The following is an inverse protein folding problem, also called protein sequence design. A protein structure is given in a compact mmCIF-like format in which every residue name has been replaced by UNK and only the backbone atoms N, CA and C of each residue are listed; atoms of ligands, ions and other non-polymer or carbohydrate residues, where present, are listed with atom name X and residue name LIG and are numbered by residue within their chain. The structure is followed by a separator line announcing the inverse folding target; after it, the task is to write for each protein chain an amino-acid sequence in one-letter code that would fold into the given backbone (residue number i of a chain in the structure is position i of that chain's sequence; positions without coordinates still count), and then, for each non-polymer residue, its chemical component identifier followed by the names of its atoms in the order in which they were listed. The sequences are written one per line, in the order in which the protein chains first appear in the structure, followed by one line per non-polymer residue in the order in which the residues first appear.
data_IF_812407827771
#
_entry.id   IF_812407827771
#
_cell.length_a   1.000
_cell.length_b   1.000
_cell.length_c   1.000
_cell.angle_alpha   90.00
_cell.angle_beta   90.00
_cell.angle_gamma   90.00
#
_symmetry.space_group_name_H-M   'P 1'
#
loop_
_entity.id
_entity.type
_entity.pdbx_description
1 polymer ?
#
# COMPACT_ATOMS: atom_id res chain seq x y z
N UNK A 1 -12.12 2.42 -38.12
CA UNK A 1 -11.32 2.64 -36.52
C UNK A 1 -9.96 3.74 -36.80
N UNK A 2 -9.83 4.09 -38.33
CA UNK A 2 -8.26 5.10 -38.45
C UNK A 2 -8.05 6.06 -38.09
N UNK A 3 -9.05 6.81 -37.15
CA UNK A 3 -9.17 7.78 -37.55
C UNK A 3 -9.09 8.86 -35.67
N UNK A 4 -9.08 7.81 -34.71
CA UNK A 4 -9.14 7.92 -33.40
C UNK A 4 -7.71 8.02 -32.52
N UNK A 5 -7.59 8.73 -31.92
CA UNK A 5 -6.21 8.76 -31.08
C UNK A 5 -6.40 8.68 -29.41
N UNK A 6 -6.09 7.91 -28.55
CA UNK A 6 -5.93 8.05 -26.82
C UNK A 6 -4.95 8.43 -26.59
N UNK A 7 -5.19 9.54 -25.68
CA UNK A 7 -4.00 10.32 -24.85
C UNK A 7 -4.84 10.21 -23.42
N UNK A 8 -3.70 10.46 -22.88
CA UNK A 8 -3.33 10.13 -21.05
C UNK A 8 -3.62 11.71 -21.20
N UNK A 9 -4.69 12.06 -20.30
CA UNK A 9 -4.80 13.67 -19.62
C UNK A 9 -5.05 13.64 -18.10
N UNK A 10 -4.17 13.97 -17.55
CA UNK A 10 -4.30 14.68 -16.22
C UNK A 10 -5.00 15.63 -16.00
N UNK A 11 -6.44 14.99 -15.33
CA UNK A 11 -6.95 16.50 -15.32
C UNK A 11 -7.76 16.57 -13.54
N UNK A 12 -8.09 17.64 -12.80
CA UNK A 12 -7.91 18.12 -11.71
C UNK A 12 -8.94 19.48 -11.93
N UNK A 13 -10.29 19.12 -11.03
CA UNK A 13 -11.64 20.08 -10.80
C UNK A 13 -10.83 21.22 -10.60
N UNK A 14 -9.79 21.93 -9.74
CA UNK A 14 -9.59 23.08 -9.77
C UNK A 14 -8.54 24.06 -10.68
N UNK A 15 -8.60 22.97 -11.65
CA UNK A 15 -7.70 23.63 -13.21
C UNK A 15 -8.24 23.15 -14.51
N UNK A 16 -9.57 23.58 -13.89
CA UNK A 16 -10.42 23.44 -15.64
C UNK A 16 -9.98 23.94 -16.46
N UNK A 17 -9.22 25.06 -16.38
CA UNK A 17 -9.02 26.58 -17.53
C UNK A 17 -7.37 25.94 -17.74
N UNK A 18 -6.68 25.16 -17.12
CA UNK A 18 -5.59 24.13 -18.06
C UNK A 18 -6.11 22.95 -18.86
N UNK A 19 -7.57 22.86 -18.55
CA UNK A 19 -7.90 21.46 -19.34
C UNK A 19 -8.44 22.45 -21.25
N UNK A 20 -9.40 23.25 -20.66
CA UNK A 20 -9.83 24.33 -21.89
C UNK A 20 -8.60 24.44 -22.95
N UNK A 21 -7.46 25.29 -22.07
CA UNK A 21 -6.31 25.91 -23.03
C UNK A 21 -5.33 24.40 -23.57
N UNK A 22 -5.46 23.23 -22.64
CA UNK A 22 -4.93 22.20 -23.86
C UNK A 22 -5.82 21.62 -24.66
N UNK A 23 -6.88 21.55 -24.39
CA UNK A 23 -8.37 20.97 -25.40
C UNK A 23 -8.42 22.19 -26.64
N UNK A 24 -8.48 23.12 -26.41
CA UNK A 24 -7.89 24.28 -27.88
C UNK A 24 -6.89 24.53 -28.60
N UNK A 25 -5.91 24.23 -27.78
CA UNK A 25 -4.62 24.12 -28.38
C UNK A 25 -4.40 22.45 -29.02
N UNK A 26 -5.16 21.60 -28.70
CA UNK A 26 -5.27 20.01 -29.56
C UNK A 26 -6.53 20.00 -30.42
N UNK A 27 -7.31 21.24 -30.74
CA UNK A 27 -7.85 21.28 -31.61
C UNK A 27 -7.17 22.26 -32.94
N UNK A 28 -6.68 22.55 -32.48
CA UNK A 28 -5.52 24.04 -32.95
C UNK A 28 -4.92 22.88 -34.39
N UNK A 29 -4.86 21.64 -33.65
CA UNK A 29 -3.98 20.56 -34.45
C UNK A 29 -4.64 19.49 -35.22
N UNK A 30 -5.90 19.83 -35.17
CA UNK A 30 -6.75 18.95 -35.81
C UNK A 30 -6.84 17.78 -34.82
N UNK A 31 -7.25 17.77 -33.81
CA UNK A 31 -7.26 16.66 -32.55
C UNK A 31 -8.54 16.69 -31.68
N UNK A 32 -10.23 16.71 -32.13
CA UNK A 32 -10.96 17.10 -31.83
C UNK A 32 -11.47 15.95 -30.17
N UNK A 33 -11.77 16.73 -29.11
CA UNK A 33 -12.55 15.86 -28.00
C UNK A 33 -13.63 15.05 -28.49
N UNK A 34 -13.60 13.85 -28.47
CA UNK A 34 -14.98 12.80 -28.76
C UNK A 34 -15.15 12.16 -27.43
N UNK A 35 -14.52 11.78 -26.33
CA UNK A 35 -14.83 11.08 -25.13
C UNK A 35 -13.81 11.16 -24.16
N UNK A 36 -14.33 11.80 -23.07
CA UNK A 36 -13.65 11.56 -21.91
C UNK A 36 -13.73 10.49 -20.73
N UNK A 37 -12.81 10.01 -20.04
CA UNK A 37 -12.66 8.89 -19.18
C UNK A 37 -11.63 8.93 -18.10
N UNK A 38 -11.83 8.36 -16.71
CA UNK A 38 -11.01 8.60 -15.74
C UNK A 38 -9.29 9.44 -16.07
N UNK A 39 -8.58 8.55 -17.05
CA UNK A 39 -7.47 8.79 -17.44
C UNK A 39 -7.08 8.82 -18.77
N UNK A 40 -7.87 8.16 -19.58
CA UNK A 40 -7.46 7.68 -21.24
C UNK A 40 -8.54 8.72 -21.75
N UNK A 41 -8.71 9.98 -22.78
CA UNK A 41 -9.49 10.70 -23.50
C UNK A 41 -9.11 10.13 -24.96
N UNK A 42 -10.54 10.36 -25.67
CA UNK A 42 -10.48 9.65 -27.04
C UNK A 42 -10.63 10.84 -27.56
N UNK A 43 -9.68 10.95 -28.97
CA UNK A 43 -9.50 12.78 -29.83
C UNK A 43 -10.24 11.70 -31.29
N UNK A 44 -11.10 12.87 -31.76
CA UNK A 44 -10.84 12.33 -33.24
C UNK A 44 -10.37 12.92 -33.85
N UNK A 45 -9.25 13.13 -35.42
CA UNK A 45 -8.64 13.89 -36.10
C UNK A 45 -9.63 13.34 -37.14
N UNK A 46 -9.49 15.64 -37.42
CA UNK A 46 -9.98 16.21 -38.24
C UNK A 46 -9.11 17.50 -38.92
N UNK A 47 -9.63 18.02 -40.13
CA UNK A 47 -8.92 19.38 -40.04
C UNK A 47 -8.59 20.47 -38.81
N UNK A 48 -7.41 20.90 -38.94
CA UNK A 48 -7.19 22.28 -37.95
C UNK A 48 -8.18 22.96 -37.88
N UNK A 49 -8.86 23.23 -36.13
CA UNK A 49 -9.69 24.39 -36.08
C UNK A 49 -9.75 25.24 -35.13
N UNK A 50 -9.47 26.54 -34.76
CA UNK A 50 -9.60 27.06 -33.64
C UNK A 50 -10.93 27.40 -33.19
N UNK A 51 -11.28 26.29 -31.86
CA UNK A 51 -12.23 25.84 -31.26
C UNK A 51 -12.36 26.87 -29.64
N UNK A 52 -13.44 27.17 -29.26
CA UNK A 52 -13.52 27.63 -27.83
C UNK A 52 -14.02 26.53 -26.90
N UNK A 53 -12.82 25.87 -25.67
CA UNK A 53 -13.49 24.97 -24.81
C UNK A 53 -13.74 25.69 -23.45
N UNK A 54 -14.86 25.13 -22.96
CA UNK A 54 -15.16 25.41 -21.82
C UNK A 54 -15.61 23.96 -20.83
N UNK A 55 -15.28 23.92 -19.21
CA UNK A 55 -15.45 23.08 -18.75
C UNK A 55 -16.08 23.63 -17.57
N UNK A 56 -17.66 22.83 -17.04
CA UNK A 56 -18.86 23.31 -16.54
C UNK A 56 -19.27 21.94 -15.55
N UNK A 57 -19.95 22.13 -14.29
CA UNK A 57 -20.03 21.27 -13.60
C UNK A 57 -21.40 21.19 -12.77
N UNK A 58 -21.97 19.78 -13.56
CA UNK A 58 -23.24 19.73 -13.27
C UNK A 58 -23.36 18.88 -12.03
N UNK A 59 -24.53 19.33 -10.68
CA UNK A 59 -23.94 18.38 -9.49
C UNK A 59 -24.74 17.72 -9.44
N UNK A 60 -25.94 17.31 -10.15
CA UNK A 60 -26.65 15.92 -10.64
C UNK A 60 -26.12 15.06 -11.38
N UNK A 61 -25.15 14.80 -12.40
CA UNK A 61 -24.31 14.48 -13.14
C UNK A 61 -23.83 13.36 -11.89
N UNK A 62 -24.00 12.24 -12.90
CA UNK A 62 -23.91 10.93 -12.28
C UNK A 62 -23.72 9.70 -12.98
N UNK A 63 -22.37 9.28 -12.74
CA UNK A 63 -22.41 7.67 -13.86
C UNK A 63 -23.56 6.63 -13.34
N UNK A 64 -24.46 6.35 -12.11
CA UNK A 64 -25.30 5.78 -12.08
C UNK A 64 -26.53 6.01 -12.78
N UNK A 65 -26.56 7.21 -13.32
CA UNK A 65 -28.22 7.94 -14.18
C UNK A 65 -28.39 6.99 -15.07
N UNK A 66 -29.33 6.77 -15.19
CA UNK A 66 -30.31 5.96 -16.21
C UNK A 66 -30.16 6.15 -17.86
N UNK A 67 -30.44 7.90 -17.55
CA UNK A 67 -30.70 8.82 -19.25
C UNK A 67 -30.19 10.07 -18.38
N UNK A 68 -30.15 10.77 -19.25
CA UNK A 68 -30.21 12.34 -19.04
C UNK A 68 -31.20 13.07 -18.24
N UNK A 69 -31.17 13.71 -17.08
CA UNK A 69 -31.67 14.59 -15.99
C UNK A 69 -32.50 15.31 -16.62
N UNK A 70 -33.69 15.40 -16.78
CA UNK A 70 -34.92 16.73 -17.04
C UNK A 70 -34.03 18.01 -16.96
N UNK A 71 -33.42 18.37 -16.12
CA UNK A 71 -32.41 19.65 -15.50
C UNK A 71 -31.42 19.61 -16.44
N UNK A 72 -30.58 18.31 -16.71
CA UNK A 72 -29.51 18.00 -17.30
C UNK A 72 -29.76 18.31 -19.28
N UNK A 73 -30.95 18.02 -19.11
CA UNK A 73 -31.84 18.14 -20.75
C UNK A 73 -31.79 19.84 -21.11
N UNK A 74 -32.36 20.38 -19.67
CA UNK A 74 -32.53 21.97 -19.66
C UNK A 74 -31.48 22.83 -19.96
N UNK A 75 -30.39 22.12 -18.99
CA UNK A 75 -29.20 22.99 -18.89
C UNK A 75 -28.52 22.66 -20.80
N UNK A 76 -28.73 21.62 -21.23
CA UNK A 76 -27.65 21.22 -22.31
C UNK A 76 -28.48 22.48 -23.29
N UNK A 77 -30.08 22.66 -23.54
CA UNK A 77 -31.04 23.10 -23.87
C UNK A 77 -30.52 25.02 -24.24
N UNK A 78 -30.31 25.57 -22.80
CA UNK A 78 -29.48 26.70 -23.07
C UNK A 78 -27.94 26.92 -23.23
N UNK A 79 -27.00 25.59 -23.07
CA UNK A 79 -25.74 25.75 -23.69
C UNK A 79 -25.92 26.21 -25.20
N UNK A 80 -26.95 24.99 -25.89
CA UNK A 80 -26.93 25.17 -27.33
C UNK A 80 -27.45 26.65 -28.04
N UNK A 81 -28.61 26.89 -26.96
CA UNK A 81 -28.82 28.51 -27.60
C UNK A 81 -28.07 29.40 -27.62
N UNK A 82 -27.24 29.34 -26.54
CA UNK A 82 -25.63 30.42 -26.13
C UNK A 82 -24.69 30.54 -27.21
N UNK A 83 -25.04 29.22 -28.14
CA UNK A 83 -23.56 28.86 -28.82
C UNK A 83 -22.57 27.93 -28.49
N UNK A 84 -22.69 27.18 -27.25
CA UNK A 84 -22.24 26.08 -27.19
C UNK A 84 -22.70 24.52 -27.39
N UNK A 85 -21.84 24.07 -27.93
CA UNK A 85 -22.09 22.65 -28.40
C UNK A 85 -21.38 21.17 -27.43
N UNK A 86 -22.32 20.29 -26.67
CA UNK A 86 -21.81 19.53 -26.34
C UNK A 86 -20.79 18.39 -26.52
N UNK A 87 -19.98 18.16 -26.05
CA UNK A 87 -18.47 16.99 -26.45
C UNK A 87 -18.97 15.69 -25.97
N UNK A 88 -19.08 15.89 -24.57
CA UNK A 88 -18.70 15.07 -23.55
C UNK A 88 -18.60 15.49 -22.19
N UNK A 89 -19.51 14.07 -21.41
CA UNK A 89 -18.99 14.35 -19.58
C UNK A 89 -19.00 13.22 -19.34
N UNK A 90 -18.23 13.84 -17.77
CA UNK A 90 -17.58 12.43 -17.10
C UNK A 90 -18.20 12.80 -15.63
N UNK A 91 -18.96 11.78 -15.05
CA UNK A 91 -19.48 12.23 -14.13
C UNK A 91 -20.21 13.90 -14.13
N UNK A 92 -19.87 14.47 -13.19
CA UNK A 92 -20.31 15.59 -12.64
C UNK A 92 -19.67 16.59 -13.26
N UNK A 93 -18.72 16.84 -14.52
CA UNK A 93 -17.81 17.44 -15.61
C UNK A 93 -18.13 17.26 -16.68
N UNK A 94 -18.85 18.70 -17.54
CA UNK A 94 -19.34 18.87 -18.58
C UNK A 94 -18.57 19.33 -20.01
N UNK A 95 -18.19 19.00 -21.05
CA UNK A 95 -17.44 19.65 -21.82
C UNK A 95 -18.19 20.14 -22.80
N UNK A 96 -17.87 21.21 -23.23
CA UNK A 96 -18.87 22.15 -24.43
C UNK A 96 -17.65 22.75 -25.68
N UNK A 97 -17.44 23.18 -26.94
CA UNK A 97 -17.41 23.74 -27.57
C UNK A 97 -17.59 24.70 -28.12
N UNK A 98 -17.41 26.02 -28.13
CA UNK A 98 -17.67 27.08 -29.27
C UNK A 98 -16.79 27.19 -30.75
N UNK A 99 -17.45 27.79 -31.57
CA UNK A 99 -16.82 28.01 -33.51
C UNK A 99 -16.87 29.53 -33.25
N UNK A 100 -17.60 29.90 -32.29
CA UNK A 100 -17.39 31.53 -32.53
C UNK A 100 -15.94 31.46 -31.52
N UNK A 101 -15.23 33.20 -31.95
CA UNK A 101 -13.90 33.33 -31.67
C UNK A 101 -14.04 34.09 -30.02
N UNK A 102 -15.28 34.84 -30.42
CA UNK A 102 -15.70 35.17 -28.66
C UNK A 102 -17.05 35.26 -27.90
N UNK A 103 -17.23 33.53 -27.58
CA UNK A 103 -18.67 33.18 -27.03
C UNK A 103 -19.06 33.85 -26.27
N UNK A 104 -19.77 33.94 -26.17
CA UNK A 104 -20.83 34.32 -24.85
C UNK A 104 -20.78 33.65 -23.50
N UNK A 105 -20.21 33.83 -21.87
CA UNK A 105 -19.59 33.22 -20.96
C UNK A 105 -20.94 32.22 -21.16
N UNK A 106 -21.32 31.04 -20.88
CA UNK A 106 -22.26 30.46 -20.86
C UNK A 106 -22.90 30.66 -18.79
N UNK A 107 -21.64 30.59 -18.04
CA UNK A 107 -22.40 30.93 -16.87
C UNK A 107 -21.44 32.38 -16.34
N UNK A 108 -22.56 33.79 -16.34
CA UNK A 108 -22.43 34.90 -16.51
C UNK A 108 -22.41 35.21 -15.30
N UNK A 109 -22.41 34.57 -13.88
CA UNK A 109 -22.30 34.64 -12.74
C UNK A 109 -21.07 33.70 -12.14
N UNK A 110 -20.00 34.68 -11.91
CA UNK A 110 -18.80 33.53 -11.53
C UNK A 110 -18.69 32.87 -10.14
N UNK A 111 -19.81 33.70 -9.44
CA UNK A 111 -20.09 33.16 -7.74
C UNK A 111 -20.88 31.88 -7.97
N UNK A 112 -21.79 31.82 -9.14
CA UNK A 112 -22.90 30.53 -9.03
C UNK A 112 -21.72 29.86 -9.35
N UNK A 113 -21.09 29.59 -10.64
CA UNK A 113 -20.12 28.74 -11.29
C UNK A 113 -19.57 28.14 -9.76
N UNK A 114 -19.02 29.14 -9.26
CA UNK A 114 -18.16 29.14 -7.76
C UNK A 114 -18.21 27.91 -7.24
N UNK A 115 -19.71 28.28 -6.53
CA UNK A 115 -20.58 27.58 -5.93
C UNK A 115 -21.27 26.01 -6.40
N UNK A 116 -21.28 25.87 -7.18
CA UNK A 116 -21.34 24.81 -8.02
C UNK A 116 -20.17 23.83 -8.19
N UNK A 117 -19.45 24.53 -8.10
CA UNK A 117 -17.68 23.37 -8.26
C UNK A 117 -17.95 22.89 -6.81
N UNK A 118 -18.23 24.04 -5.83
CA UNK A 118 -18.07 23.31 -4.26
C UNK A 118 -18.98 22.43 -3.74
N UNK A 119 -20.20 22.36 -4.53
CA UNK A 119 -21.32 21.71 -4.22
C UNK A 119 -20.52 20.40 -5.03
N UNK A 120 -20.36 20.15 -6.52
CA UNK A 120 -19.62 19.09 -7.42
C UNK A 120 -18.70 18.52 -5.95
N UNK A 121 -17.82 19.42 -5.75
CA UNK A 121 -16.57 18.66 -5.10
C UNK A 121 -16.93 18.21 -3.56
N UNK A 122 -17.77 18.72 -2.94
CA UNK A 122 -18.36 17.90 -1.64
C UNK A 122 -19.36 17.18 -1.26
N UNK A 123 -20.14 17.02 -3.28
CA UNK A 123 -20.72 15.71 -2.64
C UNK A 123 -20.50 14.32 -3.73
N UNK A 124 -19.25 14.49 -4.49
CA UNK A 124 -18.76 13.05 -4.90
C UNK A 124 -16.80 13.30 -4.90
N UNK A 125 -16.27 14.63 -4.47
CA UNK A 125 -14.81 13.89 -4.26
C UNK A 125 -14.43 14.05 -3.07
N UNK A 126 -14.61 15.25 -2.33
CA UNK A 126 -14.37 15.24 -0.87
C UNK A 126 -14.29 14.14 0.09
N UNK A 127 -15.90 13.71 -0.27
CA UNK A 127 -16.38 12.23 0.38
C UNK A 127 -15.33 10.86 0.74
N UNK A 128 -15.07 10.97 -1.06
CA UNK A 128 -14.38 9.86 -1.80
C UNK A 128 -12.47 10.27 -0.86
N UNK A 129 -12.14 11.35 -0.96
CA UNK A 129 -10.64 11.22 -0.47
C UNK A 129 -10.60 11.10 1.31
N UNK A 130 -11.84 12.22 1.67
CA UNK A 130 -12.20 11.46 3.17
C UNK A 130 -12.32 10.16 3.92
N UNK A 131 -12.77 9.15 2.74
CA UNK A 131 -12.40 7.68 3.28
C UNK A 131 -11.42 7.15 3.25
N UNK A 132 -10.68 7.56 1.98
CA UNK A 132 -9.11 7.33 1.72
C UNK A 132 -8.88 7.40 2.94
N UNK A 133 -8.46 8.69 2.98
CA UNK A 133 -7.34 9.18 4.54
C UNK A 133 -7.81 8.66 5.40
N UNK A 134 -9.30 8.08 5.89
CA UNK A 134 -9.77 7.39 6.59
C UNK A 134 -9.10 6.20 6.66
N UNK A 135 -9.09 5.29 5.75
CA UNK A 135 -8.92 4.25 5.78
C UNK A 135 -7.03 4.34 5.42
N UNK A 136 -6.55 4.77 4.93
CA UNK A 136 -5.17 5.49 5.40
C UNK A 136 -3.86 5.14 6.53
N UNK A 137 -5.04 5.84 7.44
CA UNK A 137 -4.65 6.72 8.50
C UNK A 137 -5.31 5.16 9.67
N UNK A 138 -6.01 4.77 9.51
CA UNK A 138 -6.49 3.41 10.32
C UNK A 138 -5.47 2.27 9.62
N UNK A 139 -4.91 2.25 8.49
CA UNK A 139 -4.08 1.32 8.40
C UNK A 139 -2.62 1.50 8.81
N UNK A 140 -2.20 3.10 9.28
CA UNK A 140 -1.35 3.57 10.04
C UNK A 140 -1.13 2.75 11.60
N UNK A 141 -2.26 3.78 11.98
CA UNK A 141 -2.41 2.84 13.72
C UNK A 141 -2.69 0.91 13.57
N UNK A 142 -3.01 0.63 12.70
CA UNK A 142 -2.66 -1.11 13.02
C UNK A 142 -1.12 -1.44 12.51
N UNK A 143 -0.09 -0.65 11.46
CA UNK A 143 1.15 -0.56 11.96
C UNK A 143 1.70 -0.40 12.96
N UNK A 144 1.22 1.34 13.54
CA UNK A 144 1.94 1.58 14.91
C UNK A 144 1.61 0.14 15.96
N UNK A 145 0.13 0.06 16.23
CA UNK A 145 0.37 -1.17 16.92
C UNK A 145 1.24 -2.67 16.79
N UNK A 146 1.10 -2.79 15.87
CA UNK A 146 2.26 -3.88 15.50
C UNK A 146 3.75 -3.52 15.33
N UNK A 147 4.28 -2.26 15.18
CA UNK A 147 5.62 -1.94 15.63
C UNK A 147 5.40 -1.93 17.17
N UNK A 148 4.75 -1.66 18.50
CA UNK A 148 4.41 -1.69 19.58
C UNK A 148 4.19 -3.13 20.25
N UNK A 149 3.98 -3.89 19.20
CA UNK A 149 3.72 -5.51 19.45
C UNK A 149 5.30 -6.50 19.52
N UNK A 150 5.90 -5.75 18.29
CA UNK A 150 7.54 -6.18 18.39
C UNK A 150 7.87 -5.56 17.03
N UNK A 151 8.65 -4.31 17.83
CA UNK A 151 9.56 -3.71 17.22
C UNK A 151 10.98 -4.10 16.47
N UNK A 152 11.27 -5.46 17.23
CA UNK A 152 12.57 -5.80 16.21
C UNK A 152 12.18 -6.49 14.51
N UNK A 153 11.14 -6.55 14.68
CA UNK A 153 10.51 -7.79 13.23
C UNK A 153 10.15 -6.30 12.56
N UNK A 154 9.30 -5.64 13.00
CA UNK A 154 8.78 -4.58 12.38
C UNK A 154 10.45 -3.38 11.80
N UNK A 155 10.44 -3.11 12.36
CA UNK A 155 12.31 -2.49 11.69
C UNK A 155 12.97 -3.42 11.14
N UNK A 156 13.62 -4.68 11.07
CA UNK A 156 13.93 -5.51 10.31
C UNK A 156 13.13 -5.94 9.16
N UNK A 157 11.84 -5.65 9.05
CA UNK A 157 11.09 -6.40 7.62
C UNK A 157 11.28 -5.09 6.61
N UNK A 158 11.85 -5.41 5.44
CA UNK A 158 11.42 -4.00 4.54
C UNK A 158 10.12 -4.10 4.20
N UNK A 159 9.68 -5.07 3.86
CA UNK A 159 8.34 -5.12 3.36
C UNK A 159 6.98 -4.26 4.09
N UNK A 160 6.88 -4.14 5.57
CA UNK A 160 6.44 -3.69 6.46
C UNK A 160 6.66 -1.96 6.13
N UNK A 161 8.02 -1.63 6.39
CA UNK A 161 8.45 -0.45 6.76
C UNK A 161 8.31 -0.07 5.06
N UNK A 162 8.41 -0.61 4.29
CA UNK A 162 8.22 0.22 2.92
C UNK A 162 6.39 0.26 2.80
N UNK A 163 5.79 -0.59 3.21
CA UNK A 163 4.13 -0.56 2.90
C UNK A 163 4.02 1.30 4.08
N UNK A 164 4.44 0.84 5.11
CA UNK A 164 4.46 2.14 6.19
C UNK A 164 4.87 3.58 5.08
N UNK A 165 5.47 3.27 4.93
CA UNK A 165 6.28 4.55 4.10
C UNK A 165 5.30 5.04 2.54
N UNK A 166 5.10 4.30 2.15
CA UNK A 166 4.07 4.14 0.82
C UNK A 166 2.72 4.86 1.40
N UNK A 167 1.98 4.38 2.52
CA UNK A 167 1.20 4.59 3.34
C UNK A 167 0.98 6.56 3.17
N UNK A 168 2.23 6.57 4.36
CA UNK A 168 2.72 7.90 4.89
C UNK A 168 2.49 8.86 4.05
N UNK A 169 3.26 8.79 2.72
CA UNK A 169 3.26 9.27 1.99
C UNK A 169 2.00 9.47 1.11
N UNK A 170 0.96 8.67 0.65
CA UNK A 170 -0.16 8.69 0.25
C UNK A 170 -1.03 10.02 1.01
N UNK A 171 -0.43 9.65 2.64
CA UNK A 171 -1.58 10.55 3.71
C UNK A 171 -1.48 11.93 3.52
N UNK A 172 0.28 12.85 3.45
CA UNK A 172 0.85 13.77 3.40
C UNK A 172 0.27 14.27 1.95
N UNK A 173 0.22 13.49 0.66
CA UNK A 173 -0.06 13.95 0.03
C UNK A 173 -1.66 14.49 -0.69
N UNK A 174 -2.47 13.45 0.25
CA UNK A 174 -3.82 13.94 0.21
C UNK A 174 -4.44 15.62 1.41
N UNK A 175 -3.66 15.26 2.60
CA UNK A 175 -3.38 16.77 3.35
C UNK A 175 -3.31 17.82 2.18
N UNK A 176 -1.79 17.71 1.91
CA UNK A 176 -1.46 19.05 0.33
C UNK A 176 -2.27 18.75 -0.12
N UNK A 177 -3.08 17.82 -0.70
CA UNK A 177 -4.24 18.35 -2.05
C UNK A 177 -5.28 19.25 -1.38
N UNK A 178 -6.43 18.64 -0.05
CA UNK A 178 -6.74 19.43 0.47
C UNK A 178 -6.19 20.82 0.97
N UNK A 179 -5.51 20.89 1.57
CA UNK A 179 -4.82 22.18 2.14
C UNK A 179 -4.68 23.52 0.36
N UNK A 180 -4.31 22.77 -0.47
CA UNK A 180 -4.43 23.19 -1.77
C UNK A 180 -5.64 23.86 -2.54
N UNK A 181 -6.98 22.95 -1.92
CA UNK A 181 -8.10 23.01 -2.12
C UNK A 181 -8.36 24.43 -1.53
N UNK A 182 -8.62 24.29 -0.35
CA UNK A 182 -8.86 25.04 0.95
C UNK A 182 -8.42 26.42 0.64
N UNK A 183 -6.91 26.37 0.10
CA UNK A 183 -6.64 27.90 0.28
C UNK A 183 -7.13 28.33 -1.12
N UNK A 184 -7.25 27.39 -2.60
CA UNK A 184 -7.51 27.93 -3.87
C UNK A 184 -9.29 28.50 -3.45
N UNK A 185 -10.31 27.55 -2.64
CA UNK A 185 -11.27 28.56 -2.10
C UNK A 185 -11.48 29.78 -1.67
N UNK A 186 -10.43 30.02 -0.73
CA UNK A 186 -10.45 31.07 -0.02
C UNK A 186 -9.82 32.37 -0.74
N UNK A 187 -8.84 31.99 -1.61
CA UNK A 187 -8.50 32.93 -3.17
C UNK A 187 -9.61 33.39 -3.54
N UNK A 188 -10.42 32.58 -3.63
CA UNK A 188 -11.58 32.50 -5.13
C UNK A 188 -12.91 33.59 -4.51
N UNK A 189 -13.02 33.18 -3.43
CA UNK A 189 -14.04 34.02 -2.64
C UNK A 189 -13.70 35.07 -2.40
N UNK A 190 -12.56 35.78 -2.24
CA UNK A 190 -12.36 36.89 -1.83
C UNK A 190 -11.81 37.75 -3.12
N UNK A 191 -11.30 37.12 -4.60
CA UNK A 191 -11.70 37.58 -5.46
C UNK A 191 -12.86 38.22 -6.13
N UNK A 192 -13.83 37.03 -5.87
CA UNK A 192 -15.28 37.32 -6.03
C UNK A 192 -16.09 38.28 -5.66
N UNK A 193 -15.32 38.50 -4.00
CA UNK A 193 -16.06 39.53 -3.02
C UNK A 193 -15.86 40.64 -3.68
N UNK A 194 -14.63 40.82 -4.44
CA UNK A 194 -13.86 42.12 -4.92
C UNK A 194 -14.17 42.48 -6.15
N UNK A 195 -14.97 41.70 -6.89
CA UNK A 195 -15.69 42.00 -8.19
C UNK A 195 -15.08 40.80 -9.22
N UNK A 196 -13.97 40.46 -8.92
CA UNK A 196 -13.05 39.95 -10.18
C UNK A 196 -13.39 38.55 -10.23
N UNK A 197 -12.51 37.51 -11.00
CA UNK A 197 -13.41 35.65 -11.69
C UNK A 197 -12.54 35.14 -10.62
N UNK A 198 -13.22 33.69 -10.74
CA UNK A 198 -12.31 32.52 -9.84
C UNK A 198 -11.12 32.55 -10.28
N UNK A 199 -10.31 32.61 -9.08
CA UNK A 199 -8.68 32.92 -8.53
C UNK A 199 -8.19 31.73 -10.04
N UNK A 200 -7.29 31.67 -10.75
CA UNK A 200 -6.66 30.61 -11.53
C UNK A 200 -5.71 29.87 -10.57
N UNK A 201 -5.74 28.37 -10.48
CA UNK A 201 -4.82 27.62 -9.57
C UNK A 201 -3.57 27.08 -10.51
N UNK A 202 -2.97 28.41 -11.52
CA UNK A 202 -2.07 27.98 -11.95
C UNK A 202 -0.42 28.25 -11.59
N UNK A 203 0.18 27.54 -10.79
CA UNK A 203 1.28 27.72 -9.89
C UNK A 203 2.31 26.33 -10.93
N UNK A 204 3.56 26.84 -11.39
CA UNK A 204 4.63 25.34 -11.53
C UNK A 204 5.15 25.16 -10.31
N UNK A 205 4.92 26.07 -9.07
CA UNK A 205 5.24 25.07 -7.60
C UNK A 205 4.64 23.86 -7.77
N UNK A 206 3.39 24.11 -7.38
CA UNK A 206 2.11 22.80 -7.54
C UNK A 206 2.44 22.29 -8.64
N UNK A 207 2.52 22.07 -9.54
CA UNK A 207 2.89 21.38 -10.91
C UNK A 207 4.08 20.37 -10.39
N UNK A 208 5.28 20.99 -9.92
CA UNK A 208 6.53 20.16 -9.49
C UNK A 208 6.07 19.17 -8.16
N UNK A 209 5.45 19.83 -7.33
CA UNK A 209 5.21 18.49 -6.47
C UNK A 209 4.50 17.50 -6.83
N UNK A 210 3.12 18.13 -7.40
CA UNK A 210 2.44 16.84 -8.47
C UNK A 210 3.48 16.21 -9.42
N UNK A 211 4.56 16.07 -10.13
CA UNK A 211 5.30 14.99 -9.99
C UNK A 211 6.17 14.50 -9.94
N UNK A 212 6.52 15.15 -8.42
CA UNK A 212 7.23 14.47 -7.54
C UNK A 212 7.04 13.66 -6.89
N UNK A 213 5.42 13.45 -6.63
CA UNK A 213 4.47 12.41 -5.71
C UNK A 213 4.63 11.56 -6.80
N UNK A 214 3.83 11.69 -8.28
CA UNK A 214 3.18 10.52 -9.29
C UNK A 214 4.66 10.14 -9.47
N UNK A 215 5.67 10.19 -9.74
CA UNK A 215 7.13 9.53 -9.86
C UNK A 215 7.49 8.62 -8.89
N UNK A 216 7.31 9.25 -7.43
CA UNK A 216 7.79 8.58 -6.42
C UNK A 216 6.91 7.40 -5.83
N UNK A 217 5.53 7.49 -6.50
CA UNK A 217 4.39 6.34 -6.28
C UNK A 217 4.62 5.81 -7.82
N UNK A 218 5.07 6.01 -8.56
CA UNK A 218 5.27 5.37 -9.81
C UNK A 218 6.62 4.35 -9.43
N UNK A 219 7.25 4.71 -8.78
CA UNK A 219 9.23 4.25 -8.81
C UNK A 219 8.58 3.20 -7.42
N UNK A 220 7.62 3.85 -6.27
CA UNK A 220 7.37 2.75 -5.30
C UNK A 220 6.79 1.52 -6.11
N UNK A 221 5.41 1.73 -6.76
CA UNK A 221 4.65 0.43 -7.23
C UNK A 221 5.20 -0.30 -8.22
N UNK A 222 6.79 0.22 -8.96
CA UNK A 222 7.69 -0.62 -9.79
C UNK A 222 8.58 -1.47 -8.84
N UNK A 223 8.83 -0.65 -7.93
CA UNK A 223 9.82 -1.35 -6.60
C UNK A 223 8.61 -2.64 -5.70
N UNK A 224 7.49 -2.37 -5.57
CA UNK A 224 7.12 -3.30 -5.20
C UNK A 224 6.42 -4.15 -6.18
N UNK A 225 6.02 -4.31 -7.23
CA UNK A 225 6.09 -5.32 -8.37
C UNK A 225 7.22 -6.14 -8.38
N UNK A 226 8.28 -5.47 -8.58
CA UNK A 226 9.69 -6.51 -8.68
C UNK A 226 9.79 -7.39 -7.42
N UNK A 227 9.70 -6.78 -6.26
CA UNK A 227 9.96 -7.52 -4.53
C UNK A 227 9.02 -8.49 -4.99
N UNK A 228 7.23 -8.22 -5.20
CA UNK A 228 6.24 -9.31 -5.35
C UNK A 228 6.67 -10.25 -6.43
N UNK A 229 7.20 -10.04 -7.36
CA UNK A 229 8.02 -10.89 -7.90
C UNK A 229 9.18 -12.14 -7.72
N UNK A 230 9.78 -11.29 -6.97
CA UNK A 230 11.24 -11.56 -5.99
C UNK A 230 10.05 -13.13 -5.65
N UNK A 231 8.96 -13.08 -4.08
CA UNK A 231 8.62 -13.28 -3.17
C UNK A 231 7.68 -14.97 -4.10
N UNK A 232 6.50 -14.58 -4.96
CA UNK A 232 5.19 -14.68 -4.74
C UNK A 232 5.60 -15.60 -6.29
N UNK A 233 6.65 -15.77 -7.27
CA UNK A 233 6.09 -16.12 -8.41
C UNK A 233 5.44 -14.96 -9.71
N UNK A 234 6.06 -15.08 -10.96
CA UNK A 234 4.88 -14.19 -12.12
C UNK A 234 3.81 -14.43 -12.12
N UNK A 235 3.38 -15.72 -11.91
CA UNK A 235 1.66 -16.15 -11.78
C UNK A 235 0.92 -15.63 -10.61
N UNK A 236 1.64 -15.69 -9.41
CA UNK A 236 0.85 -15.07 -8.36
C UNK A 236 0.62 -13.31 -8.63
N UNK A 237 1.88 -12.98 -9.28
CA UNK A 237 1.42 -11.63 -9.19
C UNK A 237 0.96 -10.84 -10.18
N UNK A 238 0.44 -11.89 -11.76
CA UNK A 238 -0.77 -11.85 -12.36
C UNK A 238 -1.78 -12.12 -11.44
N UNK A 239 -1.79 -12.63 -10.74
CA UNK A 239 -3.24 -12.89 -9.97
C UNK A 239 -3.88 -11.61 -9.92
N UNK A 240 -2.79 -11.45 -8.79
CA UNK A 240 -3.03 -9.80 -8.07
C UNK A 240 -3.70 -8.72 -9.13
N UNK A 241 -2.64 -8.68 -10.23
CA UNK A 241 -2.85 -7.83 -10.98
C UNK A 241 -4.23 -7.53 -11.82
N UNK A 242 -4.57 -8.93 -12.19
CA UNK A 242 -5.80 -9.16 -13.01
C UNK A 242 -7.32 -8.99 -12.33
N UNK A 243 -6.89 -8.79 -10.84
CA UNK A 243 -8.36 -8.66 -9.99
C UNK A 243 -9.08 -6.85 -10.48
N UNK A 244 -7.98 -6.27 -10.75
CA UNK A 244 -8.68 -4.71 -10.56
C UNK A 244 -9.14 -4.51 -12.21
N UNK A 245 -8.93 -5.07 -13.03
CA UNK A 245 -9.98 -5.43 -14.60
C UNK A 245 -10.86 -5.43 -14.39
N UNK A 246 -10.85 -7.42 -13.57
CA UNK A 246 -12.08 -7.78 -13.67
C UNK A 246 -12.98 -7.38 -12.61
N UNK A 247 -12.85 -6.69 -11.33
CA UNK A 247 -13.17 -6.01 -10.86
C UNK A 247 -13.67 -4.76 -11.65
N UNK A 248 -13.20 -4.22 -12.18
CA UNK A 248 -13.87 -2.82 -12.94
C UNK A 248 -14.73 -3.22 -14.23
N UNK A 249 -14.80 -4.43 -14.91
CA UNK A 249 -15.37 -5.23 -15.23
C UNK A 249 -16.64 -5.29 -14.92
N UNK A 250 -17.07 -6.07 -13.68
CA UNK A 250 -17.84 -6.50 -13.11
C UNK A 250 -18.83 -5.38 -12.37
N UNK A 251 -17.99 -4.43 -11.83
CA UNK A 251 -18.71 -2.52 -11.66
C UNK A 251 -19.21 -2.20 -12.61
N UNK A 252 -18.91 -2.18 -13.93
CA UNK A 252 -18.67 -1.36 -15.13
C UNK A 252 -20.50 -2.09 -15.69
N UNK A 253 -20.65 -3.48 -15.82
CA UNK A 253 -21.54 -4.44 -16.14
C UNK A 253 -22.93 -4.06 -15.57
N UNK A 254 -22.42 -4.18 -14.19
CA UNK A 254 -23.70 -3.90 -13.22
C UNK A 254 -24.55 -2.89 -13.27
N UNK A 255 -23.52 -1.61 -13.44
CA UNK A 255 -24.23 -0.11 -13.86
C UNK A 255 -24.76 -0.30 -14.43
N UNK A 256 -24.26 -0.60 -16.10
CA UNK A 256 -24.90 -0.74 -17.20
C UNK A 256 -26.28 -1.79 -17.07
N UNK A 257 -26.43 -2.92 -16.90
CA UNK A 257 -27.85 -3.94 -16.52
C UNK A 257 -28.59 -2.25 -15.79
N UNK A 258 -28.11 -2.16 -14.38
CA UNK A 258 -29.48 -1.17 -13.67
C UNK A 258 -29.76 -0.01 -14.48
N UNK A 259 -28.83 0.56 -15.41
CA UNK A 259 -29.09 1.68 -16.40
C UNK A 259 -30.38 0.98 -17.49
N UNK A 260 -30.35 -0.36 -18.03
CA UNK A 260 -30.89 -0.82 -18.92
C UNK A 260 -32.18 -1.08 -18.15
N UNK A 261 -32.31 -1.18 -16.77
CA UNK A 261 -33.49 -1.51 -16.37
C UNK A 261 -34.35 -0.41 -15.93
N UNK A 262 -33.57 0.93 -16.12
CA UNK A 262 -34.25 2.00 -15.44
C UNK A 262 -34.21 2.75 -14.31
N UNK A 263 -33.17 2.32 -13.56
CA UNK A 263 -32.90 1.93 -11.81
C UNK A 263 -33.19 3.40 -11.48
N UNK A 264 -33.27 3.80 -10.16
CA UNK A 264 -33.21 5.16 -9.80
C UNK A 264 -31.02 5.33 -9.47
N UNK A 265 -30.81 6.56 -9.28
CA UNK A 265 -29.62 6.23 -9.95
C UNK A 265 -28.50 5.99 -8.01
N UNK A 266 -29.61 6.39 -6.93
CA UNK A 266 -29.15 5.30 -5.89
C UNK A 266 -28.96 4.17 -5.50
N UNK A 267 -30.09 3.67 -6.36
CA UNK A 267 -30.83 2.16 -5.81
C UNK A 267 -29.48 1.53 -6.87
N UNK A 268 -29.16 2.31 -8.27
CA UNK A 268 -28.41 1.84 -8.87
C UNK A 268 -26.78 2.10 -8.46
N UNK A 269 -26.31 3.17 -7.70
CA UNK A 269 -25.12 2.98 -6.76
C UNK A 269 -24.58 2.26 -5.34
N UNK A 270 -26.05 1.79 -4.95
CA UNK A 270 -26.02 0.79 -3.93
C UNK A 270 -25.35 -0.77 -4.19
N UNK A 271 -26.70 -1.18 -5.14
CA UNK A 271 -26.44 -2.82 -5.70
C UNK A 271 -24.78 -2.16 -6.40
N UNK A 272 -24.64 -1.35 -7.43
CA UNK A 272 -23.17 -2.07 -7.81
C UNK A 272 -22.27 -2.15 -7.32
N UNK A 273 -22.12 -1.01 -5.89
CA UNK A 273 -21.33 -0.99 -4.93
C UNK A 273 -20.97 -2.24 -4.16
N UNK A 274 -22.52 -3.22 -3.78
CA UNK A 274 -22.41 -4.04 -2.94
C UNK A 274 -21.89 -5.38 -4.07
N UNK A 275 -22.34 -5.36 -5.26
CA UNK A 275 -21.87 -6.26 -6.32
C UNK A 275 -20.45 -6.56 -6.10
N UNK A 276 -19.85 -5.02 -6.28
CA UNK A 276 -18.64 -4.78 -6.67
C UNK A 276 -17.46 -5.43 -4.78
N UNK A 277 -17.78 -5.17 -4.00
CA UNK A 277 -17.71 -5.73 -2.52
C UNK A 277 -17.77 -7.19 -2.60
N UNK A 278 -19.07 -8.06 -3.07
CA UNK A 278 -19.28 -9.39 -2.57
C UNK A 278 -18.19 -9.97 -3.91
N UNK A 279 -17.81 -9.45 -5.15
CA UNK A 279 -16.79 -10.06 -5.79
C UNK A 279 -15.56 -9.99 -5.51
N UNK A 280 -15.20 -8.96 -4.90
CA UNK A 280 -13.89 -8.68 -4.40
C UNK A 280 -13.52 -9.93 -2.95
N UNK A 281 -14.37 -9.96 -2.68
CA UNK A 281 -14.37 -11.38 -1.31
C UNK A 281 -14.35 -12.54 -1.95
N UNK A 282 -15.54 -12.63 -2.88
CA UNK A 282 -14.98 -14.11 -3.96
C UNK A 282 -13.80 -14.09 -4.50
N UNK A 283 -13.14 -13.21 -4.81
CA UNK A 283 -11.92 -13.19 -5.32
C UNK A 283 -11.19 -13.52 -4.50
N UNK A 284 -11.11 -12.70 -3.40
CA UNK A 284 -10.04 -12.96 -2.15
C UNK A 284 -10.01 -14.40 -1.90
N UNK A 285 -11.26 -15.22 -1.54
CA UNK A 285 -11.21 -16.00 -1.27
C UNK A 285 -10.75 -17.36 -2.35
N UNK A 286 -11.10 -16.92 -3.43
CA UNK A 286 -10.69 -18.27 -4.52
C UNK A 286 -9.08 -17.92 -4.41
N UNK A 287 -8.54 -16.24 -4.37
CA UNK A 287 -7.19 -16.81 -4.14
C UNK A 287 -6.63 -17.49 -2.95
N UNK A 288 -6.72 -17.66 -1.95
CA UNK A 288 -6.62 -18.03 -0.86
C UNK A 288 -6.63 -19.31 -0.63
N UNK A 289 -7.82 -20.07 -1.29
CA UNK A 289 -7.82 -21.75 -1.34
C UNK A 289 -7.14 -21.82 -2.96
N UNK A 290 -6.60 -20.96 -4.09
CA UNK A 290 -5.72 -21.27 -5.09
C UNK A 290 -4.27 -21.46 -4.51
N UNK A 291 -3.98 -20.70 -3.53
CA UNK A 291 -2.55 -20.36 -2.83
C UNK A 291 -2.28 -22.14 -1.67
N UNK A 292 -3.60 -22.49 -1.20
CA UNK A 292 -3.65 -23.45 -0.18
C UNK A 292 -3.43 -24.55 -1.19
N UNK A 293 -4.17 -24.71 -2.05
CA UNK A 293 -4.36 -26.01 -3.00
C UNK A 293 -3.21 -26.07 -3.91
N UNK A 294 -2.35 -24.97 -4.60
CA UNK A 294 -1.48 -25.41 -5.66
C UNK A 294 -0.28 -24.98 -4.76
N UNK A 295 0.00 -25.31 -3.40
CA UNK A 295 1.48 -24.92 -2.86
C UNK A 295 2.33 -24.18 -3.11
N UNK A 296 1.38 -22.68 -3.52
CA UNK A 296 2.30 -21.12 -4.03
C UNK A 296 3.23 -21.14 -3.12
N UNK A 297 4.12 -21.60 -2.70
CA UNK A 297 5.25 -20.78 -1.64
C UNK A 297 5.50 -19.27 -1.59
N UNK A 298 5.24 -19.04 -1.10
CA UNK A 298 5.32 -17.82 -0.30
C UNK A 298 6.81 -17.60 -0.13
N UNK A 299 8.25 -17.52 -0.50
CA UNK A 299 9.34 -17.12 0.36
C UNK A 299 10.04 -18.85 0.61
N UNK A 300 10.57 -19.36 -0.21
CA UNK A 300 11.76 -19.94 0.31
C UNK A 300 12.64 -19.87 -0.66
N UNK A 301 14.26 -18.84 -0.20
CA UNK A 301 15.40 -18.78 -0.64
C UNK A 301 15.99 -19.73 -0.67
N UNK A 302 15.86 -20.13 0.36
CA UNK A 302 16.80 -21.98 0.86
C UNK A 302 16.37 -23.01 -0.03
N UNK A 303 17.28 -24.08 -0.31
CA UNK A 303 16.67 -25.23 -0.83
C UNK A 303 16.55 -26.08 0.71
N UNK A 304 15.20 -26.75 0.28
CA UNK A 304 14.75 -27.22 1.60
C UNK A 304 14.17 -28.90 1.09
N UNK A 305 14.55 -29.53 1.79
CA UNK A 305 14.30 -30.97 2.09
C UNK A 305 12.76 -31.00 2.44
N UNK A 306 12.02 -31.39 1.74
CA UNK A 306 10.14 -31.60 2.12
C UNK A 306 9.95 -33.50 2.66
N UNK A 307 10.03 -33.19 3.85
CA UNK A 307 10.01 -34.87 4.28
C UNK A 307 8.37 -34.81 5.47
N UNK A 308 7.56 -35.99 5.03
CA UNK A 308 6.08 -36.49 5.47
C UNK A 308 6.82 -37.43 7.11
N UNK A 309 6.20 -36.62 8.02
CA UNK A 309 6.25 -37.16 9.23
C UNK A 309 4.82 -37.32 9.81
N UNK A 310 4.78 -39.13 10.23
CA UNK A 310 3.96 -39.64 11.10
C UNK A 310 3.58 -38.64 12.45
N UNK A 311 2.54 -37.77 13.19
CA UNK A 311 2.39 -37.76 14.08
C UNK A 311 1.45 -38.33 14.78
N UNK A 312 0.41 -39.11 14.39
CA UNK A 312 -0.36 -40.33 14.48
C UNK A 312 -0.84 -41.21 13.81
N UNK A 313 -0.94 -42.60 13.88
CA UNK A 313 -1.68 -43.67 13.37
C UNK A 313 -1.89 -43.11 11.79
N UNK A 314 -3.02 -42.13 12.30
CA UNK A 314 -3.70 -41.83 10.66
C UNK A 314 -3.56 -40.24 10.50
N UNK A 315 -2.49 -39.70 10.82
CA UNK A 315 -2.52 -38.32 10.45
C UNK A 315 -0.70 -37.52 10.13
N UNK A 316 -0.41 -37.63 9.03
CA UNK A 316 1.01 -37.24 8.79
C UNK A 316 1.06 -35.98 8.67
N UNK A 317 1.68 -35.20 8.70
CA UNK A 317 2.49 -33.69 8.68
C UNK A 317 4.03 -33.63 7.54
N UNK A 318 4.00 -32.27 7.04
CA UNK A 318 4.92 -32.62 5.87
C UNK A 318 5.82 -31.10 6.82
N UNK A 319 7.07 -31.62 6.92
CA UNK A 319 8.00 -30.96 7.26
C UNK A 319 9.23 -30.22 6.22
N UNK A 320 9.63 -29.27 6.60
CA UNK A 320 10.67 -28.89 5.93
C UNK A 320 12.04 -28.41 6.62
N UNK A 321 12.81 -29.22 6.03
CA UNK A 321 14.52 -29.44 6.82
C UNK A 321 15.14 -28.44 5.61
N UNK A 322 15.71 -27.66 5.97
CA UNK A 322 16.48 -26.60 5.93
C UNK A 322 18.12 -27.10 6.00
N UNK A 323 19.31 -26.70 4.72
CA UNK A 323 20.33 -26.94 5.28
C UNK A 323 21.24 -25.68 5.11
N UNK A 324 20.98 -24.77 6.01
CA UNK A 324 21.58 -23.50 5.80
C UNK A 324 23.12 -23.34 6.68
N UNK A 325 23.92 -22.33 5.96
CA UNK A 325 24.92 -22.47 6.66
C UNK A 325 24.82 -21.46 7.61
N UNK A 326 24.39 -22.07 9.12
CA UNK A 326 24.61 -21.51 10.13
C UNK A 326 25.85 -21.08 11.23
N UNK A 327 26.34 -19.87 11.62
CA UNK A 327 27.58 -19.86 12.70
C UNK A 327 27.85 -20.57 13.35
N UNK A 328 26.60 -20.95 14.77
CA UNK A 328 26.80 -21.67 15.80
C UNK A 328 25.50 -22.87 15.50
N UNK A 329 26.51 -24.01 15.53
CA UNK A 329 24.96 -25.28 15.68
C UNK A 329 25.36 -26.07 17.34
N UNK A 330 24.26 -27.17 16.71
CA UNK A 330 24.57 -28.15 18.02
C UNK A 330 25.94 -28.77 17.99
N UNK A 331 26.36 -29.63 16.85
CA UNK A 331 27.25 -30.49 17.03
C UNK A 331 28.43 -29.72 17.31
N UNK A 332 28.55 -28.35 17.19
CA UNK A 332 29.98 -28.02 17.94
C UNK A 332 29.98 -26.96 19.22
N UNK A 333 28.52 -27.53 19.83
CA UNK A 333 28.29 -27.63 20.98
C UNK A 333 28.35 -28.70 21.72
N UNK A 334 27.73 -30.00 21.33
CA UNK A 334 27.89 -31.06 21.76
C UNK A 334 28.66 -32.34 21.68
N UNK A 335 28.90 -32.17 20.06
CA UNK A 335 29.93 -32.77 19.78
C UNK A 335 28.69 -33.46 18.19
N UNK A 336 29.38 -34.43 17.73
CA UNK A 336 28.82 -35.42 16.83
C UNK A 336 27.03 -35.52 16.90
N UNK A 337 26.51 -35.66 16.53
CA UNK A 337 24.79 -36.03 16.72
C UNK A 337 24.70 -36.49 15.58
N UNK A 338 24.37 -37.94 15.50
CA UNK A 338 24.35 -39.19 14.78
C UNK A 338 22.66 -38.65 14.18
N UNK A 339 22.26 -37.55 13.64
CA UNK A 339 20.69 -37.68 13.43
C UNK A 339 20.09 -37.14 11.60
N UNK A 340 19.65 -37.67 10.74
CA UNK A 340 19.52 -37.67 9.81
C UNK A 340 17.94 -36.87 9.40
N UNK A 341 17.50 -36.17 10.45
CA UNK A 341 16.21 -34.92 10.38
C UNK A 341 16.42 -33.49 11.04
N UNK A 342 18.05 -33.54 10.61
CA UNK A 342 17.70 -31.74 11.81
C UNK A 342 17.93 -31.23 11.10
N UNK A 343 17.14 -29.80 11.39
CA UNK A 343 17.05 -28.56 10.46
C UNK A 343 18.07 -27.51 10.55
N UNK A 344 18.38 -26.87 9.59
CA UNK A 344 19.45 -25.86 9.79
C UNK A 344 18.58 -24.22 8.87
N UNK A 345 17.79 -23.21 9.80
CA UNK A 345 17.51 -22.66 9.41
C UNK A 345 18.27 -20.87 9.37
N UNK A 346 18.38 -20.42 8.88
CA UNK A 346 19.07 -18.97 8.43
C UNK A 346 18.01 -17.95 7.56
N UNK A 347 17.25 -17.09 8.56
CA UNK A 347 16.63 -15.61 7.33
C UNK A 347 17.13 -14.71 8.15
N UNK A 348 17.81 -13.72 6.99
CA UNK A 348 18.76 -12.17 7.08
C UNK A 348 17.39 -11.51 6.61
N UNK A 349 16.98 -10.69 7.64
CA UNK A 349 16.06 -9.42 7.55
C UNK A 349 16.62 -8.08 7.76
N UNK A 350 17.02 -7.10 6.45
CA UNK A 350 17.72 -6.16 6.65
C UNK A 350 17.18 -4.96 6.17
N UNK A 351 16.87 -3.82 7.22
CA UNK A 351 16.68 -2.33 6.53
C UNK A 351 17.77 -1.51 6.75
N UNK A 352 17.33 0.29 6.87
CA UNK A 352 17.92 0.77 7.09
C UNK A 352 18.52 1.14 8.79
N UNK A 353 17.37 0.92 9.61
CA UNK A 353 17.18 0.85 10.58
C UNK A 353 17.84 -0.44 11.39
N UNK A 354 17.38 -1.92 11.44
CA UNK A 354 18.22 -2.70 12.00
C UNK A 354 18.65 -4.24 11.17
N UNK A 355 19.50 -4.50 10.99
CA UNK A 355 19.61 -5.80 10.67
C UNK A 355 19.24 -7.19 11.34
N UNK A 356 18.02 -8.13 11.20
CA UNK A 356 18.39 -9.16 12.30
C UNK A 356 18.12 -10.59 11.02
N UNK A 357 19.62 -10.82 11.79
CA UNK A 357 19.57 -12.57 11.54
C UNK A 357 19.26 -13.19 12.43
N UNK A 358 18.30 -14.02 12.25
CA UNK A 358 17.48 -15.19 12.93
C UNK A 358 18.24 -16.34 12.59
N UNK A 359 18.78 -17.60 13.48
CA UNK A 359 19.26 -18.41 13.38
C UNK A 359 18.78 -19.82 14.27
N UNK A 360 18.32 -20.62 13.48
CA UNK A 360 17.18 -21.78 14.10
C UNK A 360 17.51 -23.21 13.83
N UNK A 361 18.28 -24.15 14.46
CA UNK A 361 18.48 -25.16 14.81
C UNK A 361 17.63 -26.37 15.01
N UNK A 362 16.91 -26.95 14.71
CA UNK A 362 15.74 -27.95 15.51
C UNK A 362 15.39 -29.27 14.58
N UNK A 363 14.87 -30.20 15.56
CA UNK A 363 14.73 -31.55 14.65
C UNK A 363 13.03 -31.84 14.87
N UNK A 364 12.98 -32.61 13.85
CA UNK A 364 11.51 -33.22 14.08
C UNK A 364 11.01 -33.95 15.61
N UNK A 365 9.93 -33.69 15.85
CA UNK A 365 9.27 -34.29 17.04
C UNK A 365 9.27 -35.80 16.93
N UNK A 366 10.50 -35.97 18.13
CA UNK A 366 10.96 -37.53 17.90
C UNK A 366 11.42 -37.65 19.86
N UNK A 367 11.11 -38.82 20.20
CA UNK A 367 11.27 -39.31 20.92
C UNK A 367 13.27 -39.03 22.05
N UNK A 368 14.09 -38.88 21.12
CA UNK A 368 15.50 -38.93 20.72
C UNK A 368 16.08 -37.85 20.22
N UNK A 369 14.81 -36.68 19.91
CA UNK A 369 15.43 -35.42 19.20
C UNK A 369 16.91 -35.14 19.96
N UNK A 370 17.50 -34.39 19.20
CA UNK A 370 18.57 -33.62 19.80
C UNK A 370 18.08 -32.06 20.15
N UNK A 371 18.98 -31.58 21.09
CA UNK A 371 18.66 -30.27 21.35
C UNK A 371 18.77 -29.55 20.58
N UNK A 372 17.69 -28.86 20.59
CA UNK A 372 16.96 -27.24 20.18
C UNK A 372 18.11 -26.24 20.24
N UNK A 373 18.59 -25.22 19.08
CA UNK A 373 19.32 -23.96 19.31
C UNK A 373 18.70 -22.75 18.48
N UNK A 374 18.25 -21.60 19.25
CA UNK A 374 17.68 -20.91 18.40
C UNK A 374 18.53 -19.41 18.77
N UNK A 375 18.93 -18.46 18.39
CA UNK A 375 19.57 -16.85 18.45
C UNK A 375 19.45 -16.43 17.53
N UNK A 376 18.67 -15.02 17.81
CA UNK A 376 19.15 -13.76 16.94
C UNK A 376 20.42 -13.06 17.36
N UNK A 377 20.95 -11.91 16.11
CA UNK A 377 21.83 -11.36 15.53
C UNK A 377 21.28 -9.95 15.28
N UNK A 378 21.31 -9.26 16.25
CA UNK A 378 20.40 -7.73 16.21
C UNK A 378 21.90 -6.82 15.76
N UNK A 379 21.85 -6.52 14.06
CA UNK A 379 22.50 -4.85 14.45
C UNK A 379 22.10 -3.49 13.82
N UNK A 380 21.23 -2.99 15.28
CA UNK A 380 20.76 -1.80 15.05
C UNK A 380 22.07 -0.68 14.27
N UNK A 381 21.96 -0.03 13.78
CA UNK A 381 22.31 0.93 12.98
C UNK A 381 22.37 2.41 13.42
N UNK A 382 21.25 2.89 14.46
CA UNK A 382 21.45 3.98 15.04
C UNK A 382 21.20 3.73 16.83
N UNK A 383 22.00 4.25 17.83
CA UNK A 383 21.61 4.64 19.33
C UNK A 383 20.29 4.02 19.55
N UNK A 384 19.34 4.98 19.08
CA UNK A 384 17.81 4.78 19.31
C UNK A 384 17.03 3.40 19.41
N UNK A 385 17.32 3.21 18.23
CA UNK A 385 16.93 1.45 17.81
C UNK A 385 17.50 0.53 18.43
N UNK A 386 19.31 0.69 19.23
CA UNK A 386 19.59 -0.62 19.82
C UNK A 386 18.89 -0.13 21.06
N UNK A 387 18.65 0.77 21.73
CA UNK A 387 17.81 0.90 23.24
C UNK A 387 16.55 0.20 23.17
N UNK A 388 15.45 0.95 21.93
CA UNK A 388 14.14 0.25 21.94
C UNK A 388 14.38 -1.82 21.62
N UNK A 389 15.17 -2.23 20.90
CA UNK A 389 15.68 -3.32 21.09
C UNK A 389 15.59 -4.17 21.93
N UNK A 390 16.78 -3.60 22.79
CA UNK A 390 17.13 -3.62 24.05
C UNK A 390 15.84 -3.85 25.65
N UNK A 391 15.04 -2.70 25.18
CA UNK A 391 14.03 -2.40 26.00
C UNK A 391 13.16 -3.76 25.93
N UNK A 392 12.35 -3.69 24.52
CA UNK A 392 11.95 -4.96 23.88
C UNK A 392 12.07 -6.15 24.49
N UNK A 393 13.72 -6.45 24.02
CA UNK A 393 14.00 -8.23 24.52
C UNK A 393 14.38 -8.16 26.00
N UNK A 394 13.84 -7.32 27.00
CA UNK A 394 14.19 -7.74 28.59
C UNK A 394 12.42 -7.36 29.02
N UNK A 395 11.51 -6.70 28.07
CA UNK A 395 10.07 -6.53 28.58
C UNK A 395 9.78 -8.73 28.46
N UNK A 396 8.97 -8.30 29.78
CA UNK A 396 8.34 -10.03 29.67
C UNK A 396 7.10 -9.64 29.83
N UNK A 397 6.25 -9.97 29.38
CA UNK A 397 4.74 -9.78 29.09
C UNK A 397 4.01 -10.35 30.74
N UNK A 398 3.03 -9.79 31.26
CA UNK A 398 2.79 -9.63 32.74
C UNK A 398 1.81 -11.02 32.83
N UNK A 399 1.35 -11.63 31.53
CA UNK A 399 1.03 -12.97 31.85
C UNK A 399 2.05 -14.38 32.21
N UNK A 400 3.44 -13.70 32.40
CA UNK A 400 4.45 -14.76 32.25
C UNK A 400 5.21 -13.81 33.79
N UNK A 401 4.58 -14.09 34.68
CA UNK A 401 5.05 -12.93 36.10
C UNK A 401 6.43 -13.99 36.85
N UNK A 402 6.31 -15.39 36.00
CA UNK A 402 7.36 -16.36 36.82
C UNK A 402 8.81 -16.21 36.12
N UNK A 403 8.72 -15.56 35.27
CA UNK A 403 10.17 -14.93 34.60
C UNK A 403 10.53 -14.03 34.84
N UNK A 404 11.59 -14.08 35.13
CA UNK A 404 12.34 -12.69 34.78
C UNK A 404 14.01 -13.08 34.14
N UNK A 405 14.59 -11.73 33.51
CA UNK A 405 15.88 -11.74 33.49
C UNK A 405 16.55 -10.60 34.35
N UNK A 406 17.57 -11.88 35.07
CA UNK A 406 18.43 -10.91 35.99
C UNK A 406 19.76 -10.94 35.15
N UNK A 407 21.13 -9.47 35.31
CA UNK A 407 22.22 -9.71 35.01
C UNK A 407 22.87 -10.34 35.71
N UNK A 408 24.05 -10.87 34.29
CA UNK A 408 24.86 -11.52 35.01
C UNK A 408 26.37 -11.23 34.93
N UNK A 409 27.92 -11.67 35.47
CA UNK A 409 28.67 -11.36 35.17
C UNK A 409 28.73 -11.17 33.46
N UNK A 410 29.52 -9.58 33.17
CA UNK A 410 29.69 -9.20 31.64
C UNK A 410 30.60 -10.14 31.21
N UNK A 411 31.91 -10.34 32.19
CA UNK A 411 32.82 -10.94 31.54
C UNK A 411 32.82 -12.43 31.52
N UNK A 412 31.69 -13.05 31.63
CA UNK A 412 31.15 -14.72 31.37
C UNK A 412 31.45 -14.79 29.62
N UNK A 413 30.79 -13.66 29.13
CA UNK A 413 30.31 -13.28 27.19
C UNK A 413 31.28 -12.04 26.96
N UNK A 414 31.92 -11.84 27.64
CA UNK A 414 32.88 -10.56 27.00
C UNK A 414 32.11 -9.76 26.67
N UNK A 415 30.75 -8.72 27.22
CA UNK A 415 29.89 -7.96 27.07
C UNK A 415 30.03 -6.76 27.76
N UNK A 416 29.08 -5.78 27.05
CA UNK A 416 29.21 -5.17 28.05
C UNK A 416 28.01 -4.72 28.89
N UNK A 417 27.16 -5.44 28.80
CA UNK A 417 25.68 -6.05 29.80
C UNK A 417 25.51 -7.55 29.21
N UNK A 418 25.35 -8.55 30.31
CA UNK A 418 24.36 -9.49 30.19
C UNK A 418 23.39 -10.08 30.86
N UNK A 419 22.41 -10.94 30.17
CA UNK A 419 20.95 -11.04 30.93
C UNK A 419 20.77 -12.51 31.09
N UNK A 420 20.38 -13.32 32.08
CA UNK A 420 20.01 -14.57 31.95
C UNK A 420 18.40 -14.47 32.55
N UNK A 421 17.31 -15.02 31.63
CA UNK A 421 16.18 -15.50 31.87
C UNK A 421 16.35 -16.55 33.10
N UNK A 422 15.65 -16.33 33.74
CA UNK A 422 15.26 -17.57 35.05
C UNK A 422 13.28 -17.39 35.17
N UNK A 423 13.09 -18.86 35.32
CA UNK A 423 11.26 -19.17 35.49
C UNK A 423 11.21 -20.16 37.17
N UNK A 424 10.89 -19.54 37.99
CA UNK A 424 10.55 -19.92 39.36
C UNK A 424 11.85 -19.68 40.02
N UNK A 425 12.24 -18.86 39.79
CA UNK A 425 14.08 -18.74 40.51
C UNK A 425 15.39 -19.96 39.61
N UNK A 426 14.72 -20.28 38.91
CA UNK A 426 15.83 -21.35 37.77
C UNK A 426 16.36 -20.90 36.49
N UNK A 427 17.55 -20.71 36.71
CA UNK A 427 18.11 -20.36 35.31
C UNK A 427 18.05 -21.35 34.41
N UNK A 428 17.03 -20.29 33.43
CA UNK A 428 17.00 -21.15 31.87
C UNK A 428 18.21 -20.85 31.24
N UNK A 429 18.31 -21.82 29.58
CA UNK A 429 19.41 -21.31 28.54
C UNK A 429 18.99 -20.55 27.86
N UNK A 430 18.47 -19.23 28.33
CA UNK A 430 18.04 -18.01 27.41
C UNK A 430 18.71 -16.89 27.54
N UNK A 431 19.49 -16.50 27.01
CA UNK A 431 20.15 -14.79 26.94
C UNK A 431 20.41 -13.95 26.49
N UNK A 432 20.33 -12.67 27.47
CA UNK A 432 20.48 -11.62 25.93
C UNK A 432 21.99 -10.64 26.27
N UNK A 433 22.49 -10.86 25.19
CA UNK A 433 23.72 -10.64 25.32
C UNK A 433 24.02 -8.83 24.61
N UNK A 434 24.51 -8.06 25.39
CA UNK A 434 24.70 -6.38 24.91
C UNK A 434 26.29 -6.46 24.50
N UNK A 435 26.39 -6.47 23.00
CA UNK A 435 27.79 -5.60 22.34
C UNK A 435 27.36 -4.06 22.25
N UNK A 436 28.65 -3.56 22.13
CA UNK A 436 28.87 -1.85 21.65
C UNK A 436 28.01 -1.73 20.91
N UNK A 437 27.83 -2.76 19.34
CA UNK A 437 27.28 -2.30 18.22
C UNK A 437 26.54 -4.02 17.86
N UNK A 438 25.98 -4.59 18.50
CA UNK A 438 24.97 -5.72 18.48
C UNK A 438 24.67 -6.01 19.69
N UNK A 439 23.71 -7.08 19.58
CA UNK A 439 22.41 -7.72 20.70
C UNK A 439 22.45 -8.95 19.65
N UNK A 440 23.00 -10.07 20.83
CA UNK A 440 22.43 -11.36 20.53
C UNK A 440 21.93 -11.91 21.53
N UNK A 441 20.32 -12.31 20.98
CA UNK A 441 19.34 -12.80 21.89
C UNK A 441 19.38 -14.52 21.50
N UNK A 442 19.95 -15.65 22.43
CA UNK A 442 20.36 -16.95 22.64
C UNK A 442 19.33 -17.36 23.64
N UNK A 443 18.79 -19.05 22.27
CA UNK A 443 17.76 -19.69 23.43
C UNK A 443 18.28 -20.88 23.01
N UNK A 444 18.76 -21.82 24.42
CA UNK A 444 19.14 -23.18 24.10
C UNK A 444 18.30 -23.61 25.51
N UNK A 445 17.84 -24.77 25.32
CA UNK A 445 16.87 -25.62 26.08
C UNK A 445 17.72 -25.36 27.86
N UNK A 446 19.05 -25.87 27.46
CA UNK A 446 19.71 -25.84 28.97
C UNK A 446 20.84 -24.63 29.06
N UNK A 447 21.12 -24.30 30.20
CA UNK A 447 22.82 -23.18 30.47
C UNK A 447 23.48 -24.15 30.06
N UNK A 448 24.60 -23.09 28.93
CA UNK A 448 25.75 -23.80 28.69
C UNK A 448 26.73 -23.99 30.15
N UNK A 449 27.30 -24.64 29.61
CA UNK A 449 28.54 -25.22 30.36
C UNK A 449 29.86 -23.83 29.84
N UNK A 450 30.92 -23.64 30.95
CA UNK A 450 31.86 -23.57 30.09
C UNK A 450 32.87 -23.21 29.45
N UNK A 451 32.50 -24.90 28.76
CA UNK A 451 33.45 -24.91 27.33
C UNK A 451 32.51 -24.52 25.96
N UNK A 452 31.22 -24.54 26.39
CA UNK A 452 30.39 -24.71 25.53
C UNK A 452 30.82 -22.91 24.89
N UNK A 453 30.72 -22.16 26.16
CA UNK A 453 30.49 -20.59 25.90
C UNK A 453 31.41 -20.13 25.73
N UNK A 454 33.16 -21.22 25.49
CA UNK A 454 34.12 -20.38 24.25
C UNK A 454 33.72 -20.95 23.21
N UNK A 455 32.92 -21.90 23.34
CA UNK A 455 32.42 -21.92 21.17
C UNK A 455 31.72 -21.00 20.81
N UNK A 456 30.35 -20.97 21.88
CA UNK A 456 30.12 -19.85 21.54
C UNK A 456 30.57 -18.55 21.33
N UNK A 457 31.95 -18.19 22.30
CA UNK A 457 32.50 -17.10 21.60
C UNK A 457 33.02 -16.62 20.21
N UNK A 458 33.90 -17.95 20.16
CA UNK A 458 34.89 -18.63 19.07
C UNK A 458 34.00 -17.74 17.52
N UNK A 459 32.98 -18.76 17.75
CA UNK A 459 31.77 -18.90 16.68
C UNK A 459 30.92 -17.69 16.09
N UNK A 460 30.00 -16.84 17.32
CA UNK A 460 29.81 -15.53 16.83
C UNK A 460 30.66 -14.45 16.45
N UNK A 461 32.03 -14.88 17.01
CA UNK A 461 33.48 -14.08 17.05
C UNK A 461 32.77 -12.68 17.94
N UNK A 462 32.87 -12.75 19.11
CA UNK A 462 32.43 -11.85 20.81
C UNK A 462 33.41 -12.10 21.48
#
# INVERSE_FOLDING_TARGET
MKDKVKKVINFRFDRYKDIEIKLEKLAAKGLFLEECGAFLWTFRKGEPKSLKYTVTYFSEGSVFNPDITDNQQTYLDYAKAAGWNFVTQFNQMQIFYSEADNPIPFETDEKEKFDNIKRCMKKSFLPSIMIMMLVCVFNLVVQFNSFQLNPIEFLSDPGRLFSAAMILAVVIYEVYFLLDYLIWCKRSERSIAGGGECVENISMVRRIVHIIFMSFFLAGFGYFLYYLVFKISWFGVFLCIIQMPILLIVFRLSINYLKKKKASAAINKVISITVLIIADFVYLAFIVLFTIKLGFNLGADSDYRTIVWPVTATTSHEYRLYRDDIPLTCEALYGDLDYDYYSYEKEINSTLFLTQSNYRQDSLPAKDAPPRLEYDILEPQFKFVYHLAKNHLLEIPQWREDESYEPIDNKIFGTVEAYQQYYDDTPTGEYILLFEKKIIALNMEEPPTMKQISIIKEKLRI
#
